data_IF_689238021050
#
_entry.id   IF_689238021050
#
_cell.length_a   1.000
_cell.length_b   1.000
_cell.length_c   1.000
_cell.angle_alpha   90.00
_cell.angle_beta   90.00
_cell.angle_gamma   90.00
#
_symmetry.space_group_name_H-M   'P 1'
#
loop_
_entity.id
_entity.type
_entity.pdbx_description
1 polymer ?
#
# COMPACT_ATOMS: atom_id res chain seq x y z
N UNK A 1 -15.11 -34.06 17.79
CA UNK A 1 -14.16 -33.15 18.10
C UNK A 1 -13.11 -32.52 17.23
N UNK A 2 -11.95 -33.24 17.23
CA UNK A 2 -11.02 -32.59 16.13
C UNK A 2 -10.76 -31.89 15.00
N UNK A 3 -12.22 -32.50 14.46
CA UNK A 3 -12.52 -32.07 12.58
C UNK A 3 -13.21 -30.97 13.29
N UNK A 4 -14.33 -30.37 14.57
CA UNK A 4 -14.75 -29.36 14.92
C UNK A 4 -14.15 -28.17 15.39
N UNK A 5 -12.53 -28.08 15.97
CA UNK A 5 -11.80 -27.58 16.43
C UNK A 5 -11.21 -26.70 15.36
N UNK A 6 -10.61 -27.75 14.41
CA UNK A 6 -9.81 -27.68 12.94
C UNK A 6 -10.99 -26.75 11.83
N UNK A 7 -12.26 -26.38 12.26
CA UNK A 7 -13.02 -25.82 11.19
C UNK A 7 -13.37 -24.44 11.85
N UNK A 8 -13.36 -24.16 13.21
CA UNK A 8 -13.32 -23.51 14.47
C UNK A 8 -11.58 -22.31 13.75
N UNK A 9 -10.99 -23.09 13.95
CA UNK A 9 -9.55 -21.98 13.50
C UNK A 9 -9.73 -21.75 12.28
N UNK A 10 -10.46 -22.18 11.30
CA UNK A 10 -10.19 -22.06 10.09
C UNK A 10 -11.03 -20.58 9.65
N UNK A 11 -12.54 -20.83 10.69
CA UNK A 11 -13.61 -19.74 10.66
C UNK A 11 -12.66 -18.26 11.37
N UNK A 12 -11.97 -18.70 12.66
CA UNK A 12 -10.89 -17.47 13.09
C UNK A 12 -10.38 -16.43 11.94
N UNK A 13 -9.89 -17.27 10.87
CA UNK A 13 -8.64 -17.04 10.05
C UNK A 13 -9.19 -16.08 8.73
N UNK A 14 -10.58 -15.62 8.45
CA UNK A 14 -11.41 -15.24 7.61
C UNK A 14 -11.31 -13.76 7.79
N UNK A 15 -11.03 -12.88 8.85
CA UNK A 15 -10.52 -11.54 9.12
C UNK A 15 -9.18 -11.38 8.96
N UNK A 16 -8.49 -11.24 7.93
CA UNK A 16 -6.76 -10.75 8.04
C UNK A 16 -6.75 -9.18 7.32
N UNK A 17 -6.46 -8.61 8.18
CA UNK A 17 -6.10 -7.12 7.84
C UNK A 17 -4.76 -7.39 7.24
N UNK A 18 -5.05 -7.37 5.46
CA UNK A 18 -3.90 -7.63 4.63
C UNK A 18 -3.69 -5.97 4.24
N UNK A 19 -2.25 -5.50 4.44
CA UNK A 19 -1.41 -4.28 4.03
C UNK A 19 -0.87 -4.66 2.44
N UNK A 20 -0.95 -3.85 1.93
CA UNK A 20 -0.96 -3.80 0.10
C UNK A 20 0.55 -3.83 0.13
N UNK A 21 1.55 -4.80 -0.13
CA UNK A 21 2.87 -4.96 0.64
C UNK A 21 3.46 -5.41 -0.97
N UNK A 22 4.47 -4.89 -1.24
CA UNK A 22 4.77 -5.60 -2.72
C UNK A 22 6.35 -5.32 -3.04
N UNK A 23 7.12 -6.71 -3.98
CA UNK A 23 8.22 -6.73 -3.88
C UNK A 23 8.28 -6.72 -5.48
N UNK A 24 8.82 -5.60 -6.21
CA UNK A 24 8.85 -5.36 -8.14
C UNK A 24 11.13 -5.74 -7.77
N UNK A 25 11.07 -6.38 -9.12
CA UNK A 25 12.58 -6.48 -9.63
C UNK A 25 12.38 -5.78 -10.96
N UNK A 26 12.83 -4.47 -10.78
CA UNK A 26 13.14 -3.31 -12.04
C UNK A 26 14.02 -3.85 -13.33
N UNK A 27 13.22 -3.59 -14.43
CA UNK A 27 13.81 -3.94 -15.37
C UNK A 27 14.64 -2.70 -16.35
N UNK A 28 14.02 -1.66 -15.90
CA UNK A 28 14.48 -0.70 -16.64
C UNK A 28 16.04 -0.60 -17.01
N UNK A 29 16.49 0.17 -18.08
CA UNK A 29 17.83 0.85 -18.26
C UNK A 29 18.47 1.41 -16.68
N UNK A 30 19.35 0.49 -16.76
CA UNK A 30 19.72 1.18 -15.58
C UNK A 30 19.28 1.42 -14.01
N UNK A 31 18.54 -0.09 -14.35
CA UNK A 31 17.75 -0.38 -12.69
C UNK A 31 17.45 -1.51 -12.34
N UNK A 32 18.68 -2.22 -12.43
CA UNK A 32 18.66 -3.53 -12.22
C UNK A 32 19.09 -3.98 -10.56
N UNK A 33 17.42 -3.51 -9.74
CA UNK A 33 17.47 -3.33 -8.64
C UNK A 33 16.10 -3.89 -8.11
N UNK A 34 16.12 -3.98 -7.10
CA UNK A 34 14.70 -4.69 -5.96
C UNK A 34 14.33 -3.05 -6.01
N UNK A 35 12.59 -2.97 -5.45
CA UNK A 35 11.71 -2.16 -4.73
C UNK A 35 10.82 -2.69 -4.20
N UNK A 36 11.06 -2.73 -2.90
CA UNK A 36 9.54 -2.46 -1.94
C UNK A 36 8.63 -1.64 -1.77
N UNK A 37 7.19 -1.56 -2.18
CA UNK A 37 6.28 -0.64 -2.36
C UNK A 37 5.47 -1.12 -1.24
N UNK A 38 5.14 -0.36 0.44
CA UNK A 38 3.84 -0.12 0.87
C UNK A 38 3.06 0.86 0.59
N UNK A 39 1.83 0.21 0.11
CA UNK A 39 0.68 1.25 -0.71
C UNK A 39 -0.34 1.37 0.23
N UNK A 40 -1.32 2.47 0.80
CA UNK A 40 -2.83 2.12 0.69
C UNK A 40 -3.63 2.73 -0.28
N UNK A 41 -4.86 2.28 -0.24
CA UNK A 41 -6.47 3.04 -0.52
C UNK A 41 -7.09 3.21 0.43
N UNK A 42 -7.91 4.27 0.61
CA UNK A 42 -8.65 4.00 2.15
C UNK A 42 -9.71 5.14 1.38
N UNK A 43 -10.89 4.92 0.86
CA UNK A 43 -12.09 5.37 1.04
C UNK A 43 -12.15 6.11 2.64
N UNK A 44 -13.12 7.27 3.06
CA UNK A 44 -13.83 7.40 3.76
C UNK A 44 -15.40 8.09 3.76
N UNK A 45 -16.22 8.83 4.72
CA UNK A 45 -17.31 9.53 4.84
C UNK A 45 -16.87 11.03 3.85
N UNK A 46 -15.65 11.39 3.81
CA UNK A 46 -15.32 13.06 3.31
C UNK A 46 -14.50 12.48 2.03
N UNK A 47 -14.61 11.18 1.25
CA UNK A 47 -13.56 10.99 0.24
C UNK A 47 -12.69 9.93 0.11
N UNK A 48 -11.19 10.39 0.08
CA UNK A 48 -10.20 8.49 0.33
C UNK A 48 -8.96 9.23 0.34
N UNK A 49 -8.37 8.28 1.10
CA UNK A 49 -6.74 8.89 1.33
C UNK A 49 -6.11 7.93 0.49
N UNK A 50 -5.26 8.33 -0.65
CA UNK A 50 -4.21 6.93 -0.95
C UNK A 50 -3.05 7.69 -0.44
N UNK A 51 -1.82 6.63 -0.61
CA UNK A 51 -0.36 6.87 -0.17
C UNK A 51 -0.01 5.63 -0.51
N UNK A 52 1.92 5.93 -0.46
CA UNK A 52 2.50 4.93 -1.26
C UNK A 52 4.01 4.74 -0.93
N UNK A 53 4.68 4.03 -0.56
CA UNK A 53 6.27 4.76 -0.11
C UNK A 53 6.67 3.41 -0.79
N UNK A 54 7.99 3.54 -1.90
CA UNK A 54 9.14 2.86 -2.48
C UNK A 54 10.05 2.96 -2.09
N UNK A 55 10.78 2.17 -1.45
CA UNK A 55 12.01 1.53 -1.28
C UNK A 55 13.00 0.84 -2.42
N UNK A 56 13.89 1.68 -2.73
CA UNK A 56 15.05 1.29 -3.68
C UNK A 56 15.80 0.73 -3.56
N UNK A 57 16.86 -1.00 -3.33
CA UNK A 57 17.97 -1.59 -3.05
C UNK A 57 18.81 -1.41 -3.97
N UNK A 58 19.23 -0.07 -4.36
CA UNK A 58 20.28 -0.11 -5.33
C UNK A 58 21.75 0.27 -4.54
N UNK A 59 22.10 0.18 -3.18
CA UNK A 59 23.38 0.57 -2.66
C UNK A 59 24.22 -0.19 -3.36
N UNK A 60 25.48 0.13 -4.17
CA UNK A 60 26.42 -0.93 -4.19
C UNK A 60 27.17 -1.20 -3.47
N UNK A 61 27.20 -2.55 -3.11
CA UNK A 61 27.83 -3.78 -2.29
C UNK A 61 27.20 -4.16 -1.25
N UNK A 62 26.01 -3.69 -0.81
CA UNK A 62 25.28 -4.65 0.23
C UNK A 62 23.75 -4.51 -0.20
N UNK A 63 23.01 -3.97 -1.38
CA UNK A 63 21.75 -3.98 -2.04
C UNK A 63 20.61 -3.65 -1.10
N UNK A 64 21.12 -2.79 0.34
CA UNK A 64 20.76 -2.27 1.44
C UNK A 64 19.74 -0.65 0.86
N UNK A 65 18.92 -0.64 1.35
CA UNK A 65 17.97 0.55 0.69
C UNK A 65 19.24 1.67 1.04
N UNK A 66 18.61 2.13 -0.75
CA UNK A 66 19.71 3.19 -0.98
C UNK A 66 18.72 4.32 -1.35
N UNK A 67 17.13 4.50 -1.69
CA UNK A 67 16.27 5.66 -1.66
C UNK A 67 14.85 5.34 -1.03
N UNK A 68 14.05 5.57 -0.13
CA UNK A 68 12.63 6.20 0.22
C UNK A 68 12.19 7.05 -0.97
N UNK A 69 10.96 6.77 -1.42
CA UNK A 69 9.96 7.68 -2.29
C UNK A 69 8.70 7.80 -1.88
N UNK A 70 7.80 8.96 -1.76
CA UNK A 70 6.60 8.56 -0.81
C UNK A 70 5.65 9.77 -1.62
N UNK A 71 4.64 9.46 -1.91
CA UNK A 71 3.58 9.98 -2.28
C UNK A 71 2.42 10.04 -1.24
N UNK A 72 2.03 11.28 -1.00
CA UNK A 72 0.49 10.83 -0.45
C UNK A 72 -0.63 12.21 -0.88
N UNK A 73 -1.85 11.57 -1.14
CA UNK A 73 -3.12 11.97 -1.89
C UNK A 73 -4.58 11.65 -0.98
N UNK A 74 -5.26 13.03 -1.06
CA UNK A 74 -6.35 13.36 -0.39
C UNK A 74 -7.21 13.77 -1.33
N UNK A 75 -8.67 12.77 -1.39
CA UNK A 75 -9.39 13.58 -2.40
C UNK A 75 -10.77 13.92 -1.09
N UNK A 76 -11.34 14.86 -0.95
CA UNK A 76 -12.06 15.63 -0.31
C UNK A 76 -13.49 15.59 -1.02
N UNK A 77 -14.60 15.28 -0.82
CA UNK A 77 -16.54 15.45 -0.94
C UNK A 77 -16.68 16.46 -0.17
N UNK A 78 -17.41 17.48 -0.45
CA UNK A 78 -17.80 18.56 0.16
C UNK A 78 -19.09 18.60 0.38
N UNK A 79 -19.35 18.11 1.62
CA UNK A 79 -21.11 17.86 1.97
C UNK A 79 -22.04 18.70 1.86
N UNK A 80 -22.96 18.55 0.54
CA UNK A 80 -23.99 19.42 0.05
C UNK A 80 -23.90 20.02 -1.38
N UNK A 81 -22.44 19.55 -1.35
CA UNK A 81 -22.18 19.97 -3.15
C UNK A 81 -22.32 18.59 -3.96
N UNK A 82 -23.19 18.22 -4.76
CA UNK A 82 -22.80 17.16 -5.04
C UNK A 82 -22.03 17.41 -6.65
N UNK A 83 -21.03 16.51 -6.44
CA UNK A 83 -20.07 16.68 -7.86
C UNK A 83 -18.76 17.60 -7.62
N UNK A 84 -18.86 18.07 -6.58
CA UNK A 84 -17.70 19.06 -6.24
C UNK A 84 -16.62 18.31 -5.52
N UNK A 85 -15.31 18.05 -5.73
CA UNK A 85 -14.32 17.31 -5.02
C UNK A 85 -13.14 18.19 -5.31
N UNK A 86 -11.94 18.28 -4.01
CA UNK A 86 -10.97 18.69 -3.89
C UNK A 86 -9.84 17.89 -3.83
N UNK A 87 -8.36 18.00 -4.25
CA UNK A 87 -7.47 17.08 -4.55
C UNK A 87 -6.06 17.86 -3.85
N UNK A 88 -5.31 17.37 -2.66
CA UNK A 88 -4.13 17.56 -3.32
C UNK A 88 -3.42 16.55 -3.09
N UNK A 89 -1.86 16.55 -3.27
CA UNK A 89 -1.08 15.69 -3.36
C UNK A 89 0.61 16.12 -2.85
N UNK A 90 1.62 15.26 -2.27
CA UNK A 90 2.90 16.25 -1.98
C UNK A 90 3.33 14.55 -2.75
#
# INVERSE_FOLDING_TARGET
MRKTILLFVLLLSSSAFAQNIQLHYDLGKDRDYFTSTIEMFKPDEYGATFFFVDFDFNNLGNKSISLAYFEIARYITIPGASGLSAFFSV
#
